data_IF_504145780794
#
_entry.id   IF_504145780794
#
_cell.length_a   1.000
_cell.length_b   1.000
_cell.length_c   1.000
_cell.angle_alpha   90.00
_cell.angle_beta   90.00
_cell.angle_gamma   90.00
#
_symmetry.space_group_name_H-M   'P 1'
#
loop_
_entity.id
_entity.type
_entity.pdbx_description
1 polymer ?
#
# COMPACT_ATOMS: atom_id res chain seq x y z
N UNK A 1 -0.83 24.40 13.62
CA UNK A 1 -1.80 24.05 13.96
C UNK A 1 -1.38 22.27 13.85
N UNK A 2 -0.97 21.66 12.87
CA UNK A 2 -0.86 20.42 12.71
C UNK A 2 -0.16 19.40 13.39
N UNK A 3 1.04 19.88 13.92
CA UNK A 3 1.84 19.71 14.89
C UNK A 3 1.14 19.58 16.62
N UNK A 4 0.32 20.11 16.82
CA UNK A 4 -0.40 20.52 18.47
C UNK A 4 -1.43 19.44 18.17
N UNK A 5 -1.91 19.22 17.14
CA UNK A 5 -3.31 18.08 16.77
C UNK A 5 -2.02 16.87 16.93
N UNK A 6 -1.17 16.55 16.11
CA UNK A 6 -0.59 15.23 16.37
C UNK A 6 -0.31 14.89 17.91
N UNK A 7 0.65 16.36 18.64
CA UNK A 7 0.58 15.99 20.05
C UNK A 7 -0.08 15.43 20.82
N UNK A 8 -1.33 16.01 20.98
CA UNK A 8 -2.86 15.94 21.60
C UNK A 8 -3.29 14.36 21.00
N UNK A 9 -3.13 14.12 19.88
CA UNK A 9 -3.48 12.62 19.68
C UNK A 9 -2.39 11.26 20.27
N UNK A 10 -1.33 11.57 20.20
CA UNK A 10 -0.71 11.08 20.90
C UNK A 10 -0.75 10.81 21.94
N UNK A 11 -0.62 12.11 23.05
CA UNK A 11 -0.92 12.13 24.59
C UNK A 11 -2.09 11.24 24.90
N UNK A 12 -3.28 11.52 24.06
CA UNK A 12 -4.70 10.78 24.57
C UNK A 12 -4.56 9.66 24.35
N UNK A 13 -3.70 8.95 23.25
CA UNK A 13 -3.62 7.50 22.64
C UNK A 13 -2.39 6.67 23.98
N UNK A 14 -1.86 8.12 24.46
CA UNK A 14 -0.51 7.20 25.39
C UNK A 14 -1.57 7.18 26.85
N UNK A 15 -2.12 7.99 26.93
CA UNK A 15 -2.95 8.10 28.53
C UNK A 15 -4.15 6.66 28.36
N UNK A 16 -4.70 6.26 27.01
CA UNK A 16 -5.36 5.14 27.26
C UNK A 16 -5.11 3.74 27.08
N UNK A 17 -3.79 4.11 26.70
CA UNK A 17 -2.76 2.80 26.35
C UNK A 17 -2.37 2.37 28.29
N UNK A 18 -1.74 3.22 28.43
CA UNK A 18 -1.23 3.18 29.93
C UNK A 18 -1.70 3.27 30.98
N UNK A 19 -3.31 3.50 30.85
CA UNK A 19 -4.41 3.41 31.71
C UNK A 19 -4.87 2.03 32.01
N UNK A 20 -4.46 1.42 31.18
CA UNK A 20 -5.36 0.02 30.39
C UNK A 20 -6.58 -0.11 30.31
N UNK A 21 -7.37 0.85 30.05
CA UNK A 21 -8.53 1.21 29.26
C UNK A 21 -8.56 0.81 28.31
N UNK A 22 -7.72 0.83 27.24
CA UNK A 22 -7.76 0.97 25.73
C UNK A 22 -7.30 -0.75 25.44
N UNK A 23 -6.53 -1.43 26.15
CA UNK A 23 -6.46 -3.15 26.30
C UNK A 23 -8.31 -3.55 27.01
N UNK A 24 -9.06 -3.33 27.64
CA UNK A 24 -10.06 -3.64 28.14
C UNK A 24 -11.24 -3.44 27.04
N UNK A 25 -11.08 -2.18 26.60
CA UNK A 25 -11.96 -1.76 25.14
C UNK A 25 -11.43 -3.08 24.20
N UNK A 26 -10.09 -2.77 23.93
CA UNK A 26 -9.49 -3.85 22.62
C UNK A 26 -10.29 -5.62 23.06
N UNK A 27 -10.08 -5.69 24.08
CA UNK A 27 -10.65 -7.22 24.24
C UNK A 27 -11.96 -7.65 24.14
N UNK A 28 -12.70 -6.33 24.30
CA UNK A 28 -14.12 -6.45 23.79
C UNK A 28 -14.48 -6.27 22.26
N UNK A 29 -13.82 -5.69 22.05
CA UNK A 29 -13.92 -5.01 20.57
C UNK A 29 -13.05 -6.02 19.18
N UNK A 30 -12.53 -6.60 19.89
CA UNK A 30 -11.53 -7.62 18.87
C UNK A 30 -12.04 -8.93 18.91
N UNK A 31 -12.88 -9.48 20.08
CA UNK A 31 -13.57 -10.51 20.42
C UNK A 31 -14.37 -11.37 19.14
N UNK A 32 -14.17 -12.46 18.46
CA UNK A 32 -14.31 -12.82 17.38
C UNK A 32 -14.58 -11.94 15.98
N UNK A 33 -13.53 -11.39 16.26
CA UNK A 33 -12.82 -10.76 14.73
C UNK A 33 -11.06 -10.98 14.45
N UNK A 34 -11.22 -10.35 13.53
CA UNK A 34 -9.55 -10.27 12.73
C UNK A 34 -8.91 -8.88 12.57
N UNK A 35 -7.89 -8.60 12.59
CA UNK A 35 -7.29 -7.36 12.47
C UNK A 35 -6.87 -7.79 10.83
N UNK A 36 -6.96 -7.11 10.06
CA UNK A 36 -6.23 -7.18 8.76
C UNK A 36 -5.12 -5.85 8.52
N UNK A 37 -4.22 -5.83 8.75
CA UNK A 37 -3.14 -5.00 8.88
C UNK A 37 -2.82 -4.87 7.05
N UNK A 38 -2.76 -3.39 6.22
CA UNK A 38 -2.40 -2.99 5.11
C UNK A 38 -1.07 -2.32 5.12
N UNK A 39 0.41 -2.55 4.78
CA UNK A 39 1.05 -1.65 4.98
C UNK A 39 1.10 -1.87 3.32
N UNK A 40 2.44 -0.54 2.45
CA UNK A 40 3.03 -0.54 1.34
C UNK A 40 3.82 -0.07 0.99
N UNK A 41 4.77 0.61 1.90
CA UNK A 41 5.96 0.96 1.60
C UNK A 41 6.87 1.26 3.27
N UNK A 42 8.02 0.44 3.25
CA UNK A 42 9.00 0.44 4.70
C UNK A 42 10.26 0.75 3.78
N UNK A 43 10.22 2.36 4.27
CA UNK A 43 11.19 3.59 3.72
C UNK A 43 12.16 3.99 4.80
N UNK A 44 13.02 3.91 4.67
CA UNK A 44 14.08 4.78 5.85
C UNK A 44 13.92 6.24 5.70
N UNK A 45 14.01 6.93 6.94
CA UNK A 45 14.08 8.58 6.49
C UNK A 45 15.01 9.06 5.49
N UNK A 46 14.78 10.55 4.72
CA UNK A 46 15.47 10.56 3.74
C UNK A 46 15.72 9.51 2.42
N UNK A 47 15.39 8.57 2.16
CA UNK A 47 14.65 7.88 0.94
C UNK A 47 13.97 8.58 -0.37
N UNK A 48 14.82 8.62 -1.54
CA UNK A 48 14.58 8.95 -2.59
C UNK A 48 13.23 8.78 -3.19
N UNK A 49 12.11 9.19 -2.51
CA UNK A 49 10.67 8.21 -2.90
C UNK A 49 9.86 9.52 -2.86
N UNK A 50 9.12 9.65 -3.91
CA UNK A 50 7.77 10.31 -4.00
C UNK A 50 6.52 10.03 -3.30
N UNK A 51 6.36 8.58 -3.02
CA UNK A 51 4.96 7.88 -2.60
C UNK A 51 4.45 8.74 -1.51
N UNK A 52 3.06 8.65 -1.59
CA UNK A 52 2.78 9.87 -0.69
C UNK A 52 3.10 9.05 1.05
N UNK A 53 2.62 9.99 1.77
CA UNK A 53 3.24 9.41 2.79
C UNK A 53 1.97 9.12 4.06
N UNK A 54 0.96 8.63 3.11
CA UNK A 54 -0.49 7.47 3.52
C UNK A 54 -0.01 6.22 3.46
N UNK A 55 1.10 5.57 2.62
CA UNK A 55 1.14 4.22 2.48
C UNK A 55 2.81 3.98 3.10
N UNK A 56 3.23 5.22 3.47
CA UNK A 56 4.62 4.76 4.19
C UNK A 56 4.88 4.36 5.44
N UNK A 57 5.48 3.50 6.21
CA UNK A 57 6.45 3.42 7.49
C UNK A 57 7.71 3.66 7.60
N UNK A 58 8.72 4.15 8.71
CA UNK A 58 9.81 3.72 9.13
C UNK A 58 10.10 2.26 8.99
N UNK A 59 11.44 1.56 8.85
CA UNK A 59 11.53 0.46 9.65
C UNK A 59 11.73 0.33 10.44
N UNK A 60 11.97 1.39 11.36
CA UNK A 60 11.77 1.40 13.07
C UNK A 60 10.41 1.62 13.50
N UNK A 61 9.54 2.11 12.69
CA UNK A 61 8.15 1.58 13.49
C UNK A 61 7.55 0.85 12.70
N UNK A 62 7.78 0.25 11.36
CA UNK A 62 7.86 -1.39 10.97
C UNK A 62 7.85 -2.42 12.21
N UNK A 63 8.69 -2.47 12.39
CA UNK A 63 9.78 -3.12 13.41
C UNK A 63 9.18 -3.55 14.83
N UNK A 64 8.83 -2.13 15.63
CA UNK A 64 8.37 -1.95 16.68
C UNK A 64 6.42 -2.71 16.51
N UNK A 65 5.68 -2.56 15.53
CA UNK A 65 4.87 -3.11 15.02
C UNK A 65 4.83 -4.24 14.84
N UNK A 66 5.28 -5.15 14.40
CA UNK A 66 6.00 -6.05 14.69
C UNK A 66 6.42 -7.35 15.33
N UNK A 67 7.25 -6.60 16.75
CA UNK A 67 6.92 -7.02 17.71
C UNK A 67 5.94 -6.83 18.73
N UNK A 68 5.29 -5.80 18.57
CA UNK A 68 3.60 -5.94 19.70
C UNK A 68 3.00 -7.12 19.05
N UNK A 69 2.80 -7.24 17.41
CA UNK A 69 1.98 -7.98 16.81
C UNK A 69 2.41 -9.07 17.58
N UNK A 70 3.59 -9.82 17.23
CA UNK A 70 4.14 -11.39 17.49
C UNK A 70 3.99 -11.59 19.15
N UNK A 71 3.71 -10.42 19.82
CA UNK A 71 4.11 -10.86 21.38
C UNK A 71 2.00 -10.68 21.78
N UNK A 72 1.67 -9.78 21.53
CA UNK A 72 0.37 -9.84 21.98
C UNK A 72 -1.36 -10.19 21.03
N UNK A 73 -1.00 -10.41 19.67
CA UNK A 73 -1.84 -11.39 18.77
C UNK A 73 -1.36 -12.31 18.48
N UNK A 74 -2.27 -13.41 17.52
CA UNK A 74 -2.19 -14.30 17.08
C UNK A 74 -2.30 -14.62 15.75
N UNK A 75 -1.14 -14.53 14.68
CA UNK A 75 -0.79 -14.05 13.77
C UNK A 75 -1.02 -15.34 12.96
N UNK A 76 -1.72 -15.07 11.68
CA UNK A 76 -2.44 -15.52 10.70
C UNK A 76 -1.63 -15.86 9.77
N UNK A 77 -1.36 -16.70 8.78
CA UNK A 77 -1.03 -16.77 7.73
C UNK A 77 -2.23 -16.57 6.30
N UNK A 78 -2.13 -16.46 5.15
CA UNK A 78 -3.22 -16.67 4.19
C UNK A 78 -4.12 -17.77 4.84
N UNK A 79 -3.79 -18.77 4.66
CA UNK A 79 -4.46 -20.08 4.67
C UNK A 79 -5.47 -20.11 6.23
N UNK A 80 -4.57 -19.94 7.32
CA UNK A 80 -4.91 -19.78 8.47
C UNK A 80 -6.29 -18.35 8.29
N UNK A 81 -6.10 -17.59 8.25
CA UNK A 81 -7.10 -16.61 7.86
C UNK A 81 -8.44 -17.16 7.47
N UNK A 82 -8.23 -17.74 6.05
CA UNK A 82 -9.19 -18.72 5.28
C UNK A 82 -10.18 -19.15 6.12
N UNK A 83 -9.41 -20.26 6.74
CA UNK A 83 -10.00 -21.26 7.71
C UNK A 83 -10.66 -20.52 8.65
N UNK A 84 -10.08 -19.53 9.38
CA UNK A 84 -11.11 -19.01 10.03
C UNK A 84 -12.24 -18.19 10.12
N UNK A 85 -12.37 -17.43 8.63
CA UNK A 85 -13.14 -16.26 8.54
C UNK A 85 -14.09 -17.18 7.83
N UNK A 86 -14.33 -18.60 7.48
CA UNK A 86 -15.04 -19.51 7.37
C UNK A 86 -15.85 -19.94 8.69
N UNK A 87 -14.79 -20.48 10.06
CA UNK A 87 -14.99 -21.06 11.01
C UNK A 87 -15.56 -20.32 11.98
N UNK A 88 -15.04 -19.12 11.98
CA UNK A 88 -15.19 -17.85 13.14
C UNK A 88 -13.82 -17.99 13.90
N UNK A 89 -13.21 -16.40 14.22
CA UNK A 89 -11.90 -15.74 14.73
C UNK A 89 -11.79 -16.08 15.97
N UNK A 90 -10.58 -16.78 16.22
CA UNK A 90 -10.27 -16.98 17.78
C UNK A 90 -10.07 -15.49 18.02
N UNK A 91 -9.48 -15.14 19.43
CA UNK A 91 -8.77 -14.11 20.05
C UNK A 91 -7.62 -13.62 19.04
N UNK A 92 -7.94 -12.27 19.23
CA UNK A 92 -6.57 -11.54 18.57
C UNK A 92 -6.06 -12.27 17.59
N UNK A 93 -7.04 -12.81 16.57
CA UNK A 93 -6.29 -13.12 15.30
C UNK A 93 -6.16 -11.86 14.31
N UNK A 94 -4.56 -12.03 13.73
CA UNK A 94 -4.53 -10.49 12.95
C UNK A 94 -3.41 -11.33 11.73
N UNK A 95 -3.87 -10.68 10.61
CA UNK A 95 -2.92 -11.31 9.24
C UNK A 95 -2.13 -9.63 8.96
N UNK A 96 -1.19 -9.94 8.70
CA UNK A 96 0.03 -8.76 8.09
C UNK A 96 -0.24 -9.31 6.35
N UNK A 97 -1.02 -7.89 5.47
CA UNK A 97 -0.70 -7.90 3.88
C UNK A 97 0.07 -6.81 3.92
N UNK A 98 0.72 -6.32 2.51
CA UNK A 98 1.61 -5.88 2.08
C UNK A 98 1.16 -5.86 0.50
N UNK A 99 0.59 -4.64 -0.04
CA UNK A 99 0.15 -4.09 -1.60
C UNK A 99 1.33 -4.07 -2.46
N UNK A 100 1.59 -3.65 -3.97
CA UNK A 100 2.31 -3.27 -4.65
C UNK A 100 3.36 -3.99 -5.14
N UNK A 101 4.23 -4.58 -4.34
CA UNK A 101 5.57 -5.51 -4.43
C UNK A 101 6.39 -4.21 -4.53
N UNK A 102 6.79 -3.27 -4.01
CA UNK A 102 7.97 -2.39 -4.02
C UNK A 102 9.13 -3.20 -3.35
N UNK A 103 10.04 -2.91 -3.56
CA UNK A 103 11.72 -2.80 -3.61
C UNK A 103 12.05 -3.05 -1.89
N UNK A 104 11.68 -1.96 -1.13
CA UNK A 104 11.63 -1.95 0.29
C UNK A 104 11.35 -2.95 1.32
N UNK A 105 10.24 -3.59 0.23
CA UNK A 105 9.56 -4.77 0.83
C UNK A 105 10.52 -6.35 1.50
N UNK A 106 11.34 -5.89 0.27
CA UNK A 106 12.33 -6.89 0.32
C UNK A 106 13.18 -6.87 1.46
N UNK A 107 14.07 -5.34 1.14
CA UNK A 107 15.15 -4.91 2.08
C UNK A 107 14.76 -4.60 3.03
N UNK A 108 13.70 -4.17 3.64
CA UNK A 108 13.62 -3.64 5.12
C UNK A 108 12.60 -4.51 5.43
N UNK A 109 11.62 -4.88 4.75
CA UNK A 109 10.75 -5.91 5.87
C UNK A 109 10.26 -7.09 5.79
N UNK A 110 11.23 -7.77 5.49
CA UNK A 110 11.43 -9.24 4.97
C UNK A 110 12.53 -9.84 6.29
N UNK A 111 13.79 -8.65 6.31
CA UNK A 111 14.79 -9.05 7.52
C UNK A 111 13.98 -8.52 9.02
N UNK A 112 12.28 -7.78 9.13
CA UNK A 112 11.63 -7.47 10.09
C UNK A 112 10.75 -8.99 10.20
N UNK A 113 9.72 -9.07 9.69
CA UNK A 113 9.10 -10.56 9.25
C UNK A 113 9.81 -11.46 9.75
N UNK A 114 11.44 -12.24 8.98
CA UNK A 114 12.53 -13.50 9.71
C UNK A 114 12.15 -13.52 10.88
N UNK A 115 12.79 -12.24 11.61
CA UNK A 115 13.15 -11.50 12.94
C UNK A 115 12.33 -11.82 14.23
N UNK A 116 11.00 -12.15 13.56
CA UNK A 116 10.17 -11.77 14.79
C UNK A 116 9.23 -12.97 14.09
N UNK A 117 9.41 -13.91 12.91
CA UNK A 117 8.66 -14.56 12.69
C UNK A 117 7.25 -14.94 12.21
N UNK A 118 6.94 -13.30 11.59
CA UNK A 118 5.46 -12.87 10.93
C UNK A 118 5.08 -12.95 9.99
N UNK A 119 4.23 -14.30 9.84
CA UNK A 119 3.33 -14.35 8.30
C UNK A 119 3.13 -13.46 7.85
N UNK A 120 3.34 -13.16 6.44
CA UNK A 120 2.37 -11.81 5.71
C UNK A 120 2.09 -12.54 4.77
N UNK A 121 0.68 -11.55 4.06
CA UNK A 121 0.40 -11.93 2.64
C UNK A 121 0.92 -10.40 1.88
N UNK A 122 1.71 -11.12 0.43
CA UNK A 122 2.14 -10.02 -0.07
C UNK A 122 1.20 -10.10 -1.45
N UNK A 123 1.08 -8.90 -2.12
CA UNK A 123 -0.20 -8.76 -3.11
C UNK A 123 0.75 -7.93 -4.37
N UNK A 124 1.23 -8.42 -5.54
CA UNK A 124 1.80 -8.09 -6.33
C UNK A 124 1.56 -7.32 -7.82
N UNK A 125 1.49 -5.99 -7.66
CA UNK A 125 1.00 -5.60 -9.12
C UNK A 125 2.18 -6.25 -10.52
N UNK A 126 1.88 -7.22 -10.93
CA UNK A 126 2.76 -8.19 -11.81
C UNK A 126 3.25 -7.88 -12.62
N UNK A 127 2.54 -6.69 -13.86
CA UNK A 127 3.34 -6.06 -14.41
C UNK A 127 4.51 -4.79 -14.71
N UNK A 128 4.93 -4.91 -12.75
CA UNK A 128 5.78 -3.69 -12.35
C UNK A 128 6.73 -4.93 -12.02
N UNK A 129 6.70 -5.96 -11.85
CA UNK A 129 8.03 -6.53 -11.16
C UNK A 129 9.01 -7.03 -11.92
N UNK A 130 9.94 -7.08 -11.68
CA UNK A 130 11.31 -6.77 -12.48
C UNK A 130 11.43 -6.08 -13.82
N UNK A 131 11.02 -5.07 -13.56
CA UNK A 131 10.78 -3.50 -14.43
C UNK A 131 11.31 -2.29 -14.15
N UNK A 132 12.07 -1.60 -15.35
CA UNK A 132 12.89 -0.28 -14.96
C UNK A 132 11.54 0.76 -14.68
N UNK A 133 10.47 0.63 -14.45
CA UNK A 133 9.27 1.57 -14.23
C UNK A 133 8.77 1.67 -13.46
N UNK A 134 8.01 2.85 -12.57
CA UNK A 134 7.20 3.15 -11.67
C UNK A 134 5.82 3.11 -11.72
N UNK A 135 4.59 3.26 -10.64
CA UNK A 135 3.54 3.87 -11.21
C UNK A 135 3.48 5.23 -11.10
N UNK A 136 2.58 5.74 -12.02
CA UNK A 136 2.52 6.90 -12.79
C UNK A 136 2.47 8.11 -12.07
N UNK A 137 1.65 7.90 -10.74
CA UNK A 137 1.62 9.07 -9.78
C UNK A 137 3.03 9.31 -8.72
N UNK A 138 3.69 8.29 -8.87
CA UNK A 138 5.34 8.60 -8.18
C UNK A 138 5.83 8.95 -9.49
N UNK A 139 5.93 8.67 -10.78
CA UNK A 139 6.47 9.32 -11.99
C UNK A 139 6.63 10.77 -12.23
N UNK A 140 5.23 10.82 -12.39
CA UNK A 140 4.66 12.18 -12.40
C UNK A 140 5.52 13.37 -11.73
N UNK A 141 4.93 13.24 -10.09
CA UNK A 141 5.11 13.67 -9.32
C UNK A 141 6.69 13.96 -9.21
N UNK A 142 7.70 13.20 -9.13
CA UNK A 142 9.05 13.31 -9.60
C UNK A 142 9.22 14.44 -10.79
N UNK A 143 9.06 14.28 -11.80
CA UNK A 143 8.88 15.05 -12.90
C UNK A 143 8.48 16.45 -12.88
N UNK A 144 7.45 16.91 -11.91
CA UNK A 144 6.53 17.76 -11.29
C UNK A 144 7.95 18.46 -11.17
N UNK A 145 8.16 17.77 -9.76
CA UNK A 145 9.05 18.49 -9.22
C UNK A 145 10.38 18.93 -9.22
N UNK A 146 10.82 18.11 -10.25
CA UNK A 146 12.25 18.38 -11.13
C UNK A 146 12.26 18.96 -12.22
N UNK A 147 11.09 19.12 -12.95
CA UNK A 147 10.42 20.62 -13.23
C UNK A 147 10.73 21.56 -12.85
N UNK A 148 9.93 21.77 -11.46
CA UNK A 148 10.09 23.14 -10.77
C UNK A 148 11.61 23.20 -10.44
N UNK A 149 12.21 22.62 -10.20
CA UNK A 149 14.02 22.95 -9.48
C UNK A 149 15.24 22.76 -11.25
N UNK A 150 14.57 23.02 -12.05
CA UNK A 150 15.63 22.71 -13.03
C UNK A 150 14.81 24.09 -14.14
N UNK A 151 15.18 25.04 -14.95
CA UNK A 151 15.18 26.14 -15.27
C UNK A 151 14.79 25.31 -16.65
N UNK A 152 13.80 26.01 -17.50
CA UNK A 152 14.04 25.13 -18.95
C UNK A 152 13.51 23.83 -19.35
N UNK A 153 13.72 23.75 -18.33
CA UNK A 153 12.74 21.70 -18.68
C UNK A 153 11.42 21.52 -17.65
N UNK A 154 10.44 20.83 -19.00
CA UNK A 154 9.22 21.10 -18.59
C UNK A 154 8.30 22.60 -18.00
N UNK A 155 8.88 23.49 -18.66
CA UNK A 155 8.50 24.84 -18.69
C UNK A 155 6.86 24.86 -18.84
N UNK A 156 6.74 24.22 -19.70
CA UNK A 156 5.61 24.24 -20.91
C UNK A 156 4.30 23.48 -20.29
N UNK A 157 5.08 22.70 -19.56
CA UNK A 157 3.44 21.81 -18.60
C UNK A 157 3.52 22.59 -17.58
N UNK A 158 4.56 22.68 -17.07
CA UNK A 158 4.31 23.76 -15.37
C UNK A 158 3.21 25.28 -15.76
N UNK A 159 3.63 25.66 -16.85
CA UNK A 159 2.53 26.76 -17.26
C UNK A 159 1.23 26.60 -17.48
N UNK A 160 1.06 25.03 -18.05
CA UNK A 160 -0.18 24.16 -18.54
C UNK A 160 -1.09 23.66 -17.86
N UNK A 161 0.01 23.21 -16.85
CA UNK A 161 -0.98 22.93 -15.09
C UNK A 161 -1.11 24.18 -14.33
N UNK A 162 -0.28 25.44 -14.44
CA UNK A 162 -1.25 26.96 -13.48
C UNK A 162 -0.01 26.25 -12.30
N UNK A 163 0.96 25.58 -13.03
CA UNK A 163 1.85 24.88 -11.52
C UNK A 163 3.76 25.88 -11.86
N UNK A 164 3.41 27.36 -12.20
CA UNK A 164 4.86 27.44 -12.29
C UNK A 164 5.42 28.04 -10.35
N UNK A 165 4.15 28.04 -10.20
CA UNK A 165 4.38 28.90 -8.20
C UNK A 165 5.24 27.48 -7.52
N UNK A 166 5.25 26.17 -7.85
CA UNK A 166 6.67 25.63 -7.66
C UNK A 166 7.77 26.12 -7.33
N UNK A 167 8.74 26.63 -8.30
CA UNK A 167 9.68 27.31 -8.18
C UNK A 167 9.68 28.12 -7.11
N UNK A 168 8.61 28.55 -6.47
CA UNK A 168 9.28 29.52 -5.19
C UNK A 168 9.39 28.45 -4.18
N UNK A 169 8.65 27.27 -3.91
CA UNK A 169 8.57 26.49 -2.71
C UNK A 169 9.89 26.15 -2.38
N UNK A 170 10.20 26.24 -1.18
CA UNK A 170 11.39 25.02 -0.78
C UNK A 170 10.97 23.50 -1.02
N UNK A 171 12.15 23.01 -0.97
CA UNK A 171 12.01 21.22 -1.80
C UNK A 171 10.53 20.66 -1.09
N UNK A 172 10.06 20.98 0.69
CA UNK A 172 9.63 20.03 1.04
C UNK A 172 7.78 20.36 0.74
N UNK A 173 8.09 21.58 0.14
CA UNK A 173 6.29 22.22 0.00
C UNK A 173 6.28 21.86 -1.93
N UNK A 174 7.48 22.21 -2.02
CA UNK A 174 7.10 21.70 -3.94
C UNK A 174 7.20 20.42 -3.84
N UNK A 175 7.66 19.19 -3.25
CA UNK A 175 7.61 17.94 -3.47
C UNK A 175 5.60 17.27 -3.09
N UNK A 176 5.40 18.51 -1.79
CA UNK A 176 3.82 18.32 -1.47
C UNK A 176 3.25 18.78 -2.63
N UNK A 177 3.22 19.90 -3.08
CA UNK A 177 2.42 20.40 -4.03
C UNK A 177 2.57 20.05 -5.61
N UNK A 178 3.25 19.08 -5.93
CA UNK A 178 3.28 18.36 -6.90
C UNK A 178 2.48 16.85 -6.53
N UNK A 179 2.39 16.63 -5.67
CA UNK A 179 1.82 15.41 -5.22
C UNK A 179 0.60 16.11 -5.26
N UNK A 180 0.04 16.99 -4.54
CA UNK A 180 -1.46 17.50 -4.95
C UNK A 180 -1.94 18.00 -6.46
N UNK A 181 -1.01 18.43 -7.12
CA UNK A 181 -1.06 18.62 -8.70
C UNK A 181 -1.46 17.01 -8.98
N UNK A 182 -1.03 15.51 -8.89
CA UNK A 182 -0.89 14.73 -9.36
C UNK A 182 -2.18 13.88 -8.64
N UNK A 183 -2.70 14.26 -7.55
CA UNK A 183 -3.94 13.79 -7.11
C UNK A 183 -5.55 14.37 -7.66
N UNK A 184 -5.15 15.96 -7.91
CA UNK A 184 -6.43 16.70 -8.28
C UNK A 184 -6.24 15.87 -9.94
N UNK A 185 -5.29 15.61 -10.75
CA UNK A 185 -5.28 14.79 -11.94
C UNK A 185 -6.13 13.48 -11.82
N UNK A 186 -5.33 12.93 -10.74
CA UNK A 186 -5.99 11.72 -11.03
C UNK A 186 -7.78 11.52 -10.34
N UNK A 187 -7.97 12.75 -9.83
CA UNK A 187 -9.62 12.68 -9.28
C UNK A 187 -10.54 13.44 -10.39
N UNK A 188 -9.54 14.00 -11.37
CA UNK A 188 -10.37 14.67 -12.40
C UNK A 188 -10.59 13.14 -13.83
N UNK A 189 -9.94 11.82 -12.97
CA UNK A 189 -10.25 10.61 -14.22
C UNK A 189 -9.86 10.88 -15.37
N UNK A 190 -9.38 11.94 -15.80
CA UNK A 190 -8.92 12.37 -17.50
C UNK A 190 -7.55 11.04 -17.60
N UNK A 191 -7.41 10.24 -18.20
CA UNK A 191 -6.60 8.87 -18.19
C UNK A 191 -5.99 9.98 -19.34
N UNK A 192 -6.20 10.52 -20.29
CA UNK A 192 -5.53 10.89 -21.61
C UNK A 192 -4.82 11.96 -21.10
N UNK A 193 -5.07 13.10 -20.62
CA UNK A 193 -4.29 14.11 -19.73
C UNK A 193 -3.47 13.76 -18.87
N UNK A 194 -3.78 12.75 -18.34
CA UNK A 194 -2.62 12.19 -17.04
C UNK A 194 -1.23 11.69 -18.38
N UNK A 195 -1.38 11.19 -19.27
CA UNK A 195 -0.96 10.47 -20.07
C UNK A 195 -0.14 11.41 -21.33
N UNK A 196 -1.27 12.53 -21.80
CA UNK A 196 -0.10 13.71 -22.05
C UNK A 196 0.70 14.52 -21.36
N UNK A 197 0.67 14.92 -20.39
CA UNK A 197 1.49 15.75 -19.27
C UNK A 197 2.46 14.41 -18.87
N UNK A 198 2.80 13.52 -19.02
CA UNK A 198 3.68 12.16 -18.28
C UNK A 198 4.43 12.27 -19.67
N UNK A 199 3.95 12.14 -20.59
CA UNK A 199 4.91 11.92 -22.04
C UNK A 199 5.63 13.42 -22.05
N UNK A 200 5.11 14.26 -21.90
CA UNK A 200 5.28 16.06 -22.19
C UNK A 200 6.79 16.02 -21.52
N UNK A 201 6.60 15.66 -19.86
CA UNK A 201 7.59 15.87 -19.05
C UNK A 201 8.93 14.91 -19.39
N UNK A 202 8.50 13.27 -19.70
CA UNK A 202 9.45 12.29 -20.04
C UNK A 202 10.72 13.30 -21.29
N UNK A 203 9.92 13.30 -22.45
CA UNK A 203 10.39 13.97 -23.29
C UNK A 203 11.25 15.38 -23.18
N UNK A 204 10.64 15.71 -21.91
CA UNK A 204 11.54 17.43 -21.84
C UNK A 204 12.69 16.39 -20.76
N UNK A 205 12.70 15.79 -20.19
CA UNK A 205 14.03 15.05 -19.69
C UNK A 205 15.18 14.02 -19.92
N UNK A 206 14.11 13.38 -21.09
CA UNK A 206 14.97 12.44 -21.93
C UNK A 206 16.54 12.19 -21.88
N UNK A 207 16.81 13.18 -22.04
CA UNK A 207 18.49 13.13 -22.20
C UNK A 207 19.11 14.35 -20.76
N UNK A 208 18.57 14.32 -19.83
CA UNK A 208 18.62 15.10 -18.53
C UNK A 208 20.04 14.06 -17.54
N UNK A 209 19.85 13.02 -17.79
CA UNK A 209 20.50 12.28 -16.86
C UNK A 209 20.01 11.80 -15.28
N UNK A 210 18.91 12.46 -15.64
CA UNK A 210 17.50 12.01 -14.47
C UNK A 210 17.41 10.75 -13.96
N UNK A 211 17.64 10.30 -12.42
CA UNK A 211 17.36 9.30 -12.23
C UNK A 211 15.48 9.55 -11.34
N UNK A 212 14.73 8.88 -12.64
CA UNK A 212 13.29 8.54 -12.62
C UNK A 212 12.44 7.71 -11.59
N UNK A 213 13.38 7.07 -11.17
CA UNK A 213 13.00 5.94 -10.03
C UNK A 213 13.56 6.11 -8.72
N UNK A 214 14.36 6.69 -8.49
CA UNK A 214 15.05 6.78 -7.11
C UNK A 214 14.93 5.46 -6.27
N UNK A 215 14.19 5.71 -5.48
CA UNK A 215 14.10 4.50 -4.31
C UNK A 215 12.49 3.88 -4.63
N UNK A 216 11.86 4.62 -5.72
CA UNK A 216 10.30 4.04 -6.34
C UNK A 216 10.35 3.19 -6.87
N UNK A 217 11.16 1.68 -6.85
CA UNK A 217 11.63 0.56 -7.57
C UNK A 217 10.72 -0.51 -7.13
N UNK A 218 10.47 -1.04 -7.78
CA UNK A 218 9.66 -2.95 -7.81
C UNK A 218 10.85 -3.96 -7.00
N UNK A 219 9.99 -4.69 -6.51
CA UNK A 219 10.95 -6.49 -6.49
C UNK A 219 11.23 -6.50 -8.05
N UNK A 220 12.16 -7.14 -8.10
CA UNK A 220 12.88 -8.32 -9.32
C UNK A 220 11.94 -9.66 -8.90
N UNK A 221 11.90 -10.31 -10.12
CA UNK A 221 11.35 -11.80 -9.46
C UNK A 221 12.24 -12.62 -8.65
N UNK A 222 13.72 -12.56 -8.63
CA UNK A 222 14.41 -13.17 -7.68
C UNK A 222 14.41 -12.98 -6.20
N UNK A 223 13.65 -11.70 -5.72
CA UNK A 223 13.40 -10.99 -4.75
C UNK A 223 12.05 -11.67 -4.16
N UNK A 224 11.06 -11.65 -5.15
CA UNK A 224 10.09 -12.51 -4.81
C UNK A 224 10.08 -13.59 -4.24
N UNK A 225 11.36 -14.53 -5.02
CA UNK A 225 11.33 -15.79 -4.72
C UNK A 225 11.90 -16.07 -3.44
N UNK A 226 12.71 -15.00 -2.87
CA UNK A 226 13.35 -15.21 -1.81
C UNK A 226 12.17 -14.73 -0.33
N UNK A 227 11.53 -13.97 -0.55
CA UNK A 227 10.12 -13.64 -0.41
C UNK A 227 9.37 -14.80 0.57
N UNK A 228 8.94 -15.82 -0.98
CA UNK A 228 8.52 -17.02 -0.29
C UNK A 228 9.29 -17.90 -0.08
N UNK A 229 10.84 -18.06 -0.32
CA UNK A 229 11.67 -19.07 0.20
C UNK A 229 11.92 -18.66 1.74
N UNK A 230 11.26 -17.51 2.07
CA UNK A 230 11.21 -17.30 3.80
C UNK A 230 10.51 -18.61 4.74
N UNK A 231 9.41 -19.06 3.99
CA UNK A 231 8.62 -19.43 4.58
C UNK A 231 7.49 -18.93 5.29
N UNK A 232 7.63 -17.77 5.38
CA UNK A 232 6.98 -16.78 5.99
C UNK A 232 5.74 -16.04 5.08
N UNK A 233 6.01 -15.91 3.96
CA UNK A 233 5.63 -15.01 2.60
C UNK A 233 4.69 -15.94 2.01
N UNK A 234 3.39 -15.35 1.84
CA UNK A 234 2.96 -15.91 0.62
C UNK A 234 2.79 -14.43 -0.80
N UNK A 235 2.34 -15.26 -1.87
CA UNK A 235 2.38 -13.95 -2.85
C UNK A 235 0.91 -14.18 -3.53
N UNK A 236 -0.02 -13.52 -3.31
CA UNK A 236 -1.03 -12.90 -3.89
C UNK A 236 -0.90 -11.71 -5.27
N UNK A 237 -2.15 -11.97 -5.97
CA UNK A 237 -2.19 -10.68 -6.99
C UNK A 237 -2.29 -9.27 -6.34
N UNK A 238 -2.05 -8.20 -7.10
CA UNK A 238 -2.66 -6.97 -7.15
C UNK A 238 -3.02 -6.36 -8.49
N UNK A 239 -3.44 -7.05 -9.64
CA UNK A 239 -3.89 -7.16 -10.63
C UNK A 239 -2.50 -7.01 -11.67
N UNK A 240 -2.72 -6.75 -12.96
CA UNK A 240 -1.47 -7.02 -13.65
C UNK A 240 -0.80 -5.52 -13.17
N UNK A 241 -1.70 -4.66 -13.98
CA UNK A 241 -1.52 -3.06 -14.33
C UNK A 241 -1.70 -2.29 -13.44
N UNK A 242 -1.82 -2.71 -12.03
CA UNK A 242 -2.33 -1.67 -10.95
C UNK A 242 -3.53 -0.56 -11.37
N UNK A 243 -4.51 -1.16 -12.32
CA UNK A 243 -5.61 -0.01 -12.86
C UNK A 243 -6.45 -0.27 -11.79
N UNK A 244 -7.44 1.36 -12.07
CA UNK A 244 -8.37 1.44 -10.76
C UNK A 244 -9.69 0.71 -11.24
N UNK A 245 -10.12 -0.32 -10.87
CA UNK A 245 -10.85 -1.47 -12.29
C UNK A 245 -12.69 -0.81 -11.97
N UNK A 246 -13.16 -0.27 -10.89
CA UNK A 246 -14.56 0.21 -11.32
C UNK A 246 -14.41 1.20 -12.76
N UNK A 247 -13.11 1.71 -12.60
CA UNK A 247 -13.06 2.58 -14.05
C UNK A 247 -13.12 1.83 -15.30
N UNK A 248 -12.82 0.74 -15.57
CA UNK A 248 -12.47 -0.21 -16.85
C UNK A 248 -13.27 -0.73 -17.03
N UNK A 249 -14.01 -1.14 -16.35
CA UNK A 249 -15.70 -2.11 -16.30
C UNK A 249 -15.05 -3.92 -16.32
N UNK A 250 -16.15 -4.48 -16.41
CA UNK A 250 -15.86 -5.86 -16.27
C UNK A 250 -15.04 -6.70 -16.78
N UNK A 251 -14.84 -6.32 -18.28
CA UNK A 251 -14.25 -7.17 -19.26
C UNK A 251 -12.75 -6.85 -19.26
N UNK A 252 -12.12 -5.60 -18.89
CA UNK A 252 -11.13 -5.20 -18.11
C UNK A 252 -10.56 -5.36 -17.36
N UNK A 253 -11.21 -5.15 -16.33
CA UNK A 253 -11.15 -6.23 -14.79
C UNK A 253 -10.58 -7.56 -14.88
N UNK A 254 -11.56 -8.17 -15.16
CA UNK A 254 -10.81 -9.59 -15.60
C UNK A 254 -9.93 -9.75 -16.53
N UNK A 255 -9.96 -9.05 -17.52
CA UNK A 255 -8.35 -9.67 -18.00
C UNK A 255 -7.33 -9.30 -17.85
N UNK A 256 -6.90 -8.13 -16.32
CA UNK A 256 -6.61 -7.56 -15.38
C UNK A 256 -5.66 -8.76 -14.19
N UNK A 257 -7.06 -9.71 -13.91
CA UNK A 257 -6.93 -10.54 -13.15
C UNK A 257 -6.15 -11.75 -13.73
N UNK A 258 -6.55 -12.42 -14.77
CA UNK A 258 -6.32 -13.01 -16.02
C UNK A 258 -4.77 -13.35 -16.19
N UNK A 259 -4.66 -12.32 -16.83
CA UNK A 259 -2.80 -11.54 -16.68
C UNK A 259 -2.49 -11.69 -15.86
N UNK A 260 -2.71 -11.39 -14.40
CA UNK A 260 -1.70 -11.46 -13.25
C UNK A 260 -1.61 -13.27 -12.69
N UNK A 261 -2.78 -13.79 -12.61
CA UNK A 261 -2.79 -15.38 -12.27
C UNK A 261 -1.40 -15.70 -13.49
N UNK A 262 -1.80 -15.81 -14.77
CA UNK A 262 -0.86 -16.28 -15.89
C UNK A 262 0.32 -15.82 -15.45
N UNK A 263 0.78 -14.70 -14.96
CA UNK A 263 1.76 -14.50 -14.98
C UNK A 263 2.76 -14.81 -13.71
N UNK A 264 1.57 -14.99 -12.71
CA UNK A 264 2.16 -15.71 -11.04
C UNK A 264 2.29 -17.06 -11.59
N UNK A 265 2.03 -17.63 -12.10
CA UNK A 265 2.08 -19.01 -12.93
C UNK A 265 3.14 -19.72 -13.53
N UNK A 266 3.55 -18.60 -14.82
CA UNK A 266 4.09 -18.73 -15.50
C UNK A 266 5.81 -18.52 -14.32
N UNK A 267 6.13 -17.85 -13.62
CA UNK A 267 7.01 -17.45 -12.90
C UNK A 267 6.98 -18.74 -11.36
N UNK A 268 6.35 -19.94 -11.94
CA UNK A 268 6.54 -21.15 -10.84
C UNK A 268 6.22 -20.69 -9.28
N UNK A 269 5.43 -19.18 -8.76
CA UNK A 269 4.87 -19.00 -7.63
C UNK A 269 4.36 -20.36 -7.39
N UNK A 270 3.56 -20.81 -5.80
CA UNK A 270 2.67 -21.41 -5.85
C UNK A 270 1.27 -20.56 -6.03
N UNK A 271 0.46 -21.06 -6.81
CA UNK A 271 -1.00 -20.38 -6.93
C UNK A 271 -1.68 -20.28 -5.83
N UNK A 272 -1.76 -19.20 -5.78
CA UNK A 272 -2.52 -18.27 -4.72
C UNK A 272 -3.31 -17.56 -5.34
N UNK A 273 -5.02 -17.99 -5.07
CA UNK A 273 -6.35 -17.77 -5.09
C UNK A 273 -6.77 -16.63 -4.57
N UNK A 274 -6.00 -15.70 -3.95
CA UNK A 274 -6.41 -14.78 -3.36
C UNK A 274 -5.47 -13.41 -4.00
N UNK A 275 -6.77 -12.04 -3.90
CA UNK A 275 -5.99 -11.03 -4.24
C UNK A 275 -6.84 -9.75 -3.60
N UNK A 276 -5.89 -8.71 -4.05
CA UNK A 276 -5.75 -6.93 -3.39
C UNK A 276 -6.65 -6.47 -4.31
N UNK A 277 -7.23 -5.60 -4.27
CA UNK A 277 -7.55 -4.49 -5.39
C UNK A 277 -7.16 -3.08 -5.40
N UNK A 278 -6.67 -2.59 -6.33
CA UNK A 278 -5.89 -1.50 -6.59
C UNK A 278 -6.57 -0.44 -5.90
N UNK A 279 -5.82 0.56 -4.96
CA UNK A 279 -6.67 1.49 -3.82
C UNK A 279 -7.35 0.73 -2.92
N UNK A 280 -8.06 -0.31 -2.98
CA UNK A 280 -9.31 -1.17 -2.36
C UNK A 280 -10.26 -0.94 -2.50
N UNK A 281 -10.73 -0.19 -3.90
CA UNK A 281 -11.61 0.46 -4.70
C UNK A 281 -12.85 -0.89 -5.18
N UNK A 282 -14.07 -1.49 -4.71
CA UNK A 282 -14.35 -2.55 -5.54
C UNK A 282 -16.14 -2.49 -5.39
N UNK A 283 -16.58 -2.82 -6.54
CA UNK A 283 -18.09 -2.94 -6.60
C UNK A 283 -18.56 -4.04 -7.44
N UNK A 284 -19.51 -4.38 -7.69
CA UNK A 284 -20.19 -5.95 -7.92
C UNK A 284 -19.63 -6.20 -8.86
N UNK A 285 -19.42 -5.46 -10.05
CA UNK A 285 -18.80 -6.03 -11.32
C UNK A 285 -17.09 -6.69 -11.05
N UNK A 286 -16.43 -5.68 -10.48
CA UNK A 286 -15.18 -6.03 -10.32
C UNK A 286 -15.23 -7.34 -8.81
N UNK A 287 -15.81 -7.41 -8.18
CA UNK A 287 -16.06 -8.35 -7.18
C UNK A 287 -16.53 -9.64 -7.99
N UNK A 288 -17.38 -9.57 -9.01
CA UNK A 288 -18.02 -10.80 -10.00
C UNK A 288 -16.54 -11.04 -10.93
N UNK A 289 -15.99 -10.10 -11.51
CA UNK A 289 -14.80 -10.47 -12.33
C UNK A 289 -13.86 -11.19 -11.69
N UNK A 290 -13.46 -10.64 -10.15
CA UNK A 290 -12.49 -11.40 -9.05
C UNK A 290 -12.61 -12.65 -9.13
N UNK A 291 -14.18 -13.36 -8.75
CA UNK A 291 -14.51 -14.50 -8.37
C UNK A 291 -14.52 -15.73 -9.74
N UNK A 292 -14.90 -15.09 -10.88
CA UNK A 292 -15.07 -15.98 -12.36
C UNK A 292 -13.70 -15.63 -12.97
N UNK A 293 -12.36 -14.60 -12.25
CA UNK A 293 -10.95 -15.54 -12.76
C UNK A 293 -10.67 -16.74 -11.53
N UNK A 294 -11.13 -17.10 -10.68
CA UNK A 294 -10.75 -18.09 -10.07
C UNK A 294 -10.27 -17.43 -8.73
N UNK A 295 -10.26 -16.51 -8.42
CA UNK A 295 -10.28 -15.80 -7.07
C UNK A 295 -10.93 -16.88 -5.98
N UNK A 296 -10.74 -16.63 -4.76
CA UNK A 296 -11.84 -17.62 -3.51
C UNK A 296 -11.42 -16.02 -2.42
N UNK A 297 -10.64 -15.41 -2.16
CA UNK A 297 -10.88 -14.26 -1.58
C UNK A 297 -10.06 -12.89 -1.98
N UNK A 298 -10.93 -11.52 -1.73
CA UNK A 298 -10.20 -10.32 -1.86
C UNK A 298 -10.30 -9.43 -1.12
N UNK A 299 -9.17 -8.89 -1.19
CA UNK A 299 -9.15 -7.35 -0.07
C UNK A 299 -9.60 -6.19 -0.77
N UNK A 300 -10.25 -5.72 -0.17
CA UNK A 300 -10.60 -4.05 -0.53
C UNK A 300 -9.54 -3.38 0.98
N UNK A 301 -10.14 -2.10 1.09
CA UNK A 301 -9.78 -1.18 1.83
C UNK A 301 -10.91 -0.10 2.98
N UNK A 302 -11.15 -0.88 4.18
CA UNK A 302 -11.64 -0.41 4.79
C UNK A 302 -11.20 -0.23 6.17
N UNK A 303 -10.76 1.02 6.94
CA UNK A 303 -10.29 0.81 8.06
C UNK A 303 -11.62 0.06 9.05
N UNK A 304 -11.70 -1.03 9.06
CA UNK A 304 -12.87 -2.31 10.10
C UNK A 304 -12.17 -3.18 10.07
N UNK A 305 -12.49 -3.72 11.39
CA UNK A 305 -11.97 -5.17 11.76
C UNK A 305 -12.92 -6.45 10.82
N UNK A 306 -12.49 -7.54 10.83
CA UNK A 306 -12.98 -8.44 9.91
C UNK A 306 -13.78 -9.48 10.59
N UNK A 307 -15.05 -9.32 10.44
CA UNK A 307 -16.17 -10.84 11.05
C UNK A 307 -16.21 -12.17 10.11
N UNK A 308 -16.69 -13.05 11.11
CA UNK A 308 -16.98 -14.41 10.26
C UNK A 308 -18.34 -14.25 9.63
N UNK A 309 -18.43 -14.50 8.98
CA UNK A 309 -19.65 -14.24 7.80
C UNK A 309 -19.28 -13.16 6.77
N UNK A 310 -18.30 -12.25 6.93
CA UNK A 310 -18.18 -11.16 5.77
C UNK A 310 -17.82 -11.88 4.19
N UNK A 311 -18.09 -10.97 3.54
CA UNK A 311 -17.57 -11.03 1.96
C UNK A 311 -16.37 -11.16 1.44
N UNK A 312 -16.65 -12.58 1.20
CA UNK A 312 -15.24 -12.98 0.72
C UNK A 312 -14.53 -12.02 -0.57
N UNK A 313 -15.30 -11.58 -0.88
CA UNK A 313 -14.84 -10.34 -2.04
C UNK A 313 -14.66 -9.15 -1.56
N UNK A 314 -14.87 -8.62 -0.41
CA UNK A 314 -14.89 -7.08 0.62
C UNK A 314 -14.48 -7.24 1.82
N UNK A 315 -12.73 -8.19 1.91
CA UNK A 315 -12.17 -7.95 3.07
C UNK A 315 -11.74 -6.84 2.97
N UNK A 316 -12.05 -6.29 4.46
CA UNK A 316 -11.84 -5.11 5.40
C UNK A 316 -9.91 -5.10 5.72
N UNK A 317 -9.85 -4.17 5.71
CA UNK A 317 -8.11 -3.80 5.70
C UNK A 317 -8.03 -2.55 6.26
N UNK A 318 -6.75 -2.59 7.52
CA UNK A 318 -6.79 -1.26 8.10
C UNK A 318 -5.56 -0.75 7.85
N UNK A 319 -5.17 0.23 6.79
CA UNK A 319 -4.02 1.21 6.51
C UNK A 319 -3.16 1.76 7.23
N UNK A 320 -2.04 1.38 7.47
CA UNK A 320 -1.54 1.68 8.06
C UNK A 320 0.00 2.26 7.61
N UNK A 321 0.14 3.46 8.62
CA UNK A 321 1.44 4.20 7.30
C UNK A 321 1.76 5.73 9.30
N UNK A 322 2.88 5.84 8.81
CA UNK A 322 3.93 6.51 9.75
C UNK A 322 3.08 7.60 10.48
N UNK A 323 2.35 8.25 9.66
CA UNK A 323 1.47 9.40 10.27
C UNK A 323 0.28 9.57 10.78
N UNK A 324 -0.13 7.87 11.44
CA UNK A 324 -1.75 7.93 11.93
C UNK A 324 -0.94 6.36 13.16
N UNK A 325 0.64 5.83 13.06
CA UNK A 325 0.52 4.68 13.57
C UNK A 325 2.06 4.55 14.42
N UNK A 326 2.87 5.93 14.61
CA UNK A 326 4.18 5.39 14.63
C UNK A 326 4.38 5.01 16.12
N UNK A 327 3.34 5.25 16.96
CA UNK A 327 3.46 4.38 17.89
C UNK A 327 2.55 3.08 18.63
N UNK A 328 3.32 2.59 19.30
CA UNK A 328 2.28 1.12 20.05
C UNK A 328 0.57 1.88 20.51
N UNK A 329 0.49 3.13 20.90
CA UNK A 329 -0.79 3.21 21.53
C UNK A 329 -1.40 4.27 20.41
N UNK A 330 -0.85 4.96 19.51
CA UNK A 330 -1.64 5.43 18.20
C UNK A 330 -1.90 3.91 16.94
N UNK A 331 -1.61 3.24 17.20
CA UNK A 331 -1.69 1.42 16.50
C UNK A 331 -2.83 0.84 16.73
N UNK A 332 -2.96 1.14 18.48
CA UNK A 332 -3.61 -0.15 19.54
C UNK A 332 -4.99 1.12 19.20
N UNK A 333 -4.90 2.36 19.32
CA UNK A 333 -6.20 3.54 19.02
C UNK A 333 -6.90 2.89 17.60
N UNK A 334 -6.19 2.90 16.60
CA UNK A 334 -6.51 2.67 15.08
C UNK A 334 -7.13 1.77 14.74
N UNK A 335 -6.56 0.31 15.46
CA UNK A 335 -7.44 -1.04 15.18
C UNK A 335 -8.11 -1.32 16.12
N UNK A 336 -8.76 -0.25 16.93
CA UNK A 336 -9.71 -0.84 18.02
C UNK A 336 -11.14 0.30 17.55
N UNK A 337 -10.38 1.63 16.27
CA UNK A 337 -11.33 2.16 16.14
C UNK A 337 -11.60 3.70 16.91
N UNK A 338 -10.86 3.54 17.97
CA UNK A 338 -10.67 4.82 18.99
C UNK A 338 -10.57 6.12 17.87
N UNK A 339 -9.40 6.03 17.11
CA UNK A 339 -8.77 7.56 16.41
C UNK A 339 -8.94 6.84 15.25
#
# INVERSE_FOLDING_TARGET
MVAVKRALRRLFAATLYYSGLLWLYAAVKLRGKAVVLMYHRVLPPGADSFSHAGIVVTPQTFERHMRFFARHFRLLDLAGFRQELDGGFGPRACLVTFDDGWQDNHRHALPVLRRHAVPAAFFVATGYIGTDTTFWQERLTRLLYQASRRAGLGDAVLDDLGARGLRTLDDAAAREQSRAIVTTLKRAGDQARIDQVLAALERAFADSGLNVLGDDRFMDWNEVRELVASGLVTIGSHTHSHTILPAVGYERARSEFDQSLQVLRERGLPPTLECAYPNGIVDDAVARAARDAGFTLAFATRNQLVEHGDDKFRIRRINIHEQATSTVPELLCMITGVL
#
